data_IF_679634716982
#
_entry.id   IF_679634716982
#
_cell.length_a   1.000
_cell.length_b   1.000
_cell.length_c   1.000
_cell.angle_alpha   90.00
_cell.angle_beta   90.00
_cell.angle_gamma   90.00
#
_symmetry.space_group_name_H-M   'P 1'
#
loop_
_entity.id
_entity.type
_entity.pdbx_description
1 polymer ?
#
# COMPACT_ATOMS: atom_id res chain seq x y z
N UNK A 1 21.64 -42.56 49.42
CA UNK A 1 22.35 -41.63 49.88
C UNK A 1 22.87 -40.66 48.61
N UNK A 2 22.02 -40.22 47.75
CA UNK A 2 23.09 -39.06 46.99
C UNK A 2 21.87 -38.14 46.31
N UNK A 3 22.51 -37.35 47.04
CA UNK A 3 21.44 -35.85 46.61
C UNK A 3 21.97 -35.01 45.05
N UNK A 4 21.51 -35.40 44.02
CA UNK A 4 21.34 -34.34 43.07
C UNK A 4 21.25 -33.47 43.13
N UNK A 5 21.68 -32.39 43.50
CA UNK A 5 21.74 -30.98 42.89
C UNK A 5 21.32 -29.94 41.61
N UNK A 6 19.60 -30.36 41.44
CA UNK A 6 19.93 -29.62 39.84
C UNK A 6 19.89 -28.52 40.39
N UNK A 7 21.09 -27.53 39.91
CA UNK A 7 21.01 -26.46 39.88
C UNK A 7 20.04 -25.92 38.16
N UNK A 8 18.78 -25.54 39.32
CA UNK A 8 17.94 -24.57 38.22
C UNK A 8 18.11 -22.88 37.78
N UNK A 9 19.25 -23.45 37.56
CA UNK A 9 19.49 -21.80 36.72
C UNK A 9 18.74 -21.69 35.74
N UNK A 10 17.11 -20.92 36.01
CA UNK A 10 16.43 -20.37 34.51
C UNK A 10 17.85 -19.67 34.01
N UNK A 11 17.73 -19.85 32.99
CA UNK A 11 18.19 -19.13 31.76
C UNK A 11 17.44 -18.12 31.41
N UNK A 12 17.45 -17.28 31.77
CA UNK A 12 16.99 -15.51 31.51
C UNK A 12 17.97 -15.22 30.39
N UNK A 13 17.56 -15.54 29.30
CA UNK A 13 17.62 -15.88 28.16
C UNK A 13 16.95 -13.67 27.75
N UNK A 14 17.96 -12.79 28.33
CA UNK A 14 17.54 -11.47 27.96
C UNK A 14 18.02 -10.97 26.80
N UNK A 15 17.32 -11.64 25.51
CA UNK A 15 17.63 -10.64 24.40
C UNK A 15 17.57 -9.36 24.16
N UNK A 16 18.88 -8.45 23.90
CA UNK A 16 19.10 -7.13 24.16
C UNK A 16 18.71 -6.49 22.82
N UNK A 17 17.44 -6.98 21.92
CA UNK A 17 17.42 -6.38 21.05
C UNK A 17 17.10 -4.98 20.59
N UNK A 18 17.25 -4.70 19.36
CA UNK A 18 16.74 -3.01 19.49
C UNK A 18 15.93 -3.11 18.53
N UNK A 19 14.69 -2.99 19.38
CA UNK A 19 13.44 -2.98 18.48
C UNK A 19 13.22 -1.67 17.85
N UNK A 20 13.33 -2.04 16.81
CA UNK A 20 12.56 -0.48 15.73
C UNK A 20 11.04 -0.06 16.45
N UNK A 21 11.13 1.18 17.24
CA UNK A 21 9.73 1.58 17.42
C UNK A 21 8.91 2.79 15.93
N UNK A 22 7.98 2.56 15.68
CA UNK A 22 7.28 3.24 14.78
C UNK A 22 6.56 4.28 15.44
N UNK A 23 6.79 5.41 15.16
CA UNK A 23 5.88 6.89 15.63
C UNK A 23 4.35 6.22 14.49
N UNK A 24 3.30 5.64 14.85
CA UNK A 24 2.29 5.99 13.65
C UNK A 24 1.82 6.75 13.61
N UNK A 25 2.23 7.90 14.49
CA UNK A 25 1.29 9.27 13.87
C UNK A 25 1.99 9.91 12.77
N UNK A 26 3.22 10.10 12.87
CA UNK A 26 4.66 10.79 12.45
C UNK A 26 4.61 9.60 10.83
N UNK A 27 3.65 8.60 10.91
CA UNK A 27 4.04 7.48 9.89
C UNK A 27 2.65 8.12 9.25
N UNK A 28 1.66 8.37 9.59
CA UNK A 28 0.23 8.62 9.10
C UNK A 28 0.53 9.83 8.01
N UNK A 29 0.74 10.91 8.74
CA UNK A 29 1.35 11.78 8.24
C UNK A 29 2.80 11.61 6.97
N UNK A 30 3.50 11.08 7.13
CA UNK A 30 4.34 10.70 6.03
C UNK A 30 3.77 10.18 5.07
N UNK A 31 2.81 8.76 5.45
CA UNK A 31 2.01 8.28 4.47
C UNK A 31 1.06 9.03 3.46
N UNK A 32 0.42 10.15 3.95
CA UNK A 32 -0.42 11.48 3.71
C UNK A 32 0.53 12.32 2.74
N UNK A 33 1.76 12.26 3.09
CA UNK A 33 2.69 13.19 1.75
C UNK A 33 3.47 14.07 2.26
N UNK A 34 3.06 14.74 3.99
CA UNK A 34 3.64 15.95 4.36
C UNK A 34 4.86 15.73 4.40
N UNK A 35 6.39 16.69 4.17
CA UNK A 35 7.16 17.09 4.54
C UNK A 35 7.06 17.38 5.97
N UNK A 36 8.38 17.37 6.61
CA UNK A 36 8.83 17.41 7.95
C UNK A 36 8.32 18.87 8.26
N UNK A 37 8.43 20.01 7.77
CA UNK A 37 7.55 21.48 8.83
C UNK A 37 6.28 21.27 8.58
N UNK A 38 6.02 20.56 7.38
CA UNK A 38 4.48 20.40 8.04
C UNK A 38 3.85 19.42 9.00
N UNK A 39 4.74 18.05 8.53
CA UNK A 39 4.43 17.40 9.81
C UNK A 39 4.81 17.69 11.56
N UNK A 40 5.58 18.69 11.59
CA UNK A 40 5.57 19.45 13.04
C UNK A 40 4.50 20.03 12.97
N UNK A 41 3.99 21.24 12.34
CA UNK A 41 2.93 22.26 12.75
C UNK A 41 2.05 21.35 12.68
N UNK A 42 2.28 20.40 12.08
CA UNK A 42 0.29 19.46 12.20
C UNK A 42 0.20 19.06 13.57
N UNK A 43 1.46 18.12 14.17
CA UNK A 43 1.48 17.87 15.52
C UNK A 43 1.30 19.01 17.00
N UNK A 44 2.03 20.41 16.56
CA UNK A 44 1.64 21.34 17.02
C UNK A 44 0.20 21.93 17.26
N UNK A 45 -0.39 21.71 15.88
CA UNK A 45 -1.64 22.21 16.05
C UNK A 45 -2.53 21.25 16.81
N UNK A 46 -2.31 20.03 16.86
CA UNK A 46 -3.13 19.35 17.86
C UNK A 46 -2.57 19.02 18.90
N UNK A 47 -1.72 19.88 19.92
CA UNK A 47 -1.39 19.88 20.80
C UNK A 47 -0.72 18.88 21.06
N UNK A 48 -0.10 17.83 20.29
CA UNK A 48 0.67 16.72 21.03
C UNK A 48 2.11 16.98 21.79
N UNK A 49 2.42 18.00 21.23
CA UNK A 49 2.98 18.61 21.85
C UNK A 49 3.63 20.33 22.91
N UNK A 50 2.04 20.13 23.58
CA UNK A 50 1.89 21.42 24.33
C UNK A 50 2.41 21.74 25.44
N UNK A 51 2.75 20.45 26.11
CA UNK A 51 3.86 19.97 27.00
C UNK A 51 5.07 20.54 27.46
N UNK A 52 5.56 20.66 26.05
CA UNK A 52 7.43 20.74 25.46
C UNK A 52 7.50 22.25 25.82
N UNK A 53 8.75 22.28 26.24
CA UNK A 53 9.28 23.91 26.74
C UNK A 53 9.42 24.62 25.31
N UNK A 54 8.56 25.97 24.85
CA UNK A 54 9.42 26.62 23.50
C UNK A 54 10.85 26.30 22.91
N UNK A 55 11.43 25.82 23.62
CA UNK A 55 13.23 25.66 23.00
C UNK A 55 13.50 24.13 22.76
N UNK A 56 12.34 23.41 22.51
CA UNK A 56 12.69 22.07 22.31
C UNK A 56 12.21 21.51 20.46
N UNK A 57 12.23 22.78 20.10
CA UNK A 57 11.30 22.41 18.50
C UNK A 57 12.68 22.13 17.86
N UNK A 58 14.08 22.16 17.96
CA UNK A 58 15.00 21.71 17.48
C UNK A 58 14.64 19.86 17.59
N UNK A 59 14.61 19.60 18.64
CA UNK A 59 14.65 17.95 19.12
C UNK A 59 13.48 17.32 17.95
N UNK A 60 12.66 18.37 18.32
CA UNK A 60 11.02 17.68 18.26
C UNK A 60 11.16 17.46 16.20
N UNK A 61 12.09 18.20 15.39
CA UNK A 61 12.48 18.46 14.50
C UNK A 61 13.54 17.43 13.62
N UNK A 62 14.31 17.44 14.71
CA UNK A 62 15.31 16.45 14.33
C UNK A 62 14.79 14.83 15.05
N UNK A 63 13.76 14.85 15.88
CA UNK A 63 13.03 13.31 15.87
C UNK A 63 12.30 12.86 14.83
N UNK A 64 11.69 13.78 14.34
CA UNK A 64 10.71 13.76 12.89
C UNK A 64 11.85 13.02 11.87
N UNK A 65 12.59 14.14 11.37
CA UNK A 65 13.73 13.75 10.69
C UNK A 65 13.92 12.49 10.78
N UNK A 66 14.52 11.64 12.01
CA UNK A 66 14.90 10.53 11.50
C UNK A 66 14.11 9.43 11.60
N UNK A 67 12.58 9.35 11.91
CA UNK A 67 11.60 9.03 11.84
C UNK A 67 11.64 8.43 10.36
N UNK A 68 11.35 9.73 9.79
CA UNK A 68 11.35 9.86 8.22
C UNK A 68 12.49 9.46 7.04
N UNK A 69 13.54 9.16 8.00
CA UNK A 69 14.67 8.63 7.71
C UNK A 69 14.70 7.14 7.71
N UNK A 70 14.16 6.76 8.83
CA UNK A 70 13.90 5.33 8.84
C UNK A 70 12.69 4.84 7.78
N UNK A 71 11.69 5.95 8.22
CA UNK A 71 10.55 5.10 6.50
C UNK A 71 11.05 5.37 5.32
N UNK A 72 11.91 5.74 5.06
CA UNK A 72 12.72 5.79 3.62
C UNK A 72 13.26 4.65 3.58
N UNK A 73 14.03 4.18 4.54
CA UNK A 73 14.90 2.52 4.60
C UNK A 73 13.87 1.45 4.91
N UNK A 74 12.72 1.21 5.58
CA UNK A 74 11.87 0.53 5.43
C UNK A 74 11.02 0.38 3.99
N UNK A 75 10.62 1.61 3.72
CA UNK A 75 10.15 1.80 2.28
C UNK A 75 11.25 1.08 0.93
N UNK A 76 12.21 1.33 1.17
CA UNK A 76 13.22 0.61 0.50
C UNK A 76 13.52 -0.49 0.45
N UNK A 77 13.40 -1.49 2.11
CA UNK A 77 13.45 -3.05 1.99
C UNK A 77 12.06 -3.02 1.21
N UNK A 78 10.83 -2.84 1.47
CA UNK A 78 9.93 -3.20 0.98
C UNK A 78 9.99 -3.49 -0.40
N UNK A 79 10.04 -2.38 -0.71
CA UNK A 79 10.39 -2.41 -2.33
C UNK A 79 11.33 -3.40 -3.44
N UNK A 80 12.59 -3.48 -2.68
CA UNK A 80 13.52 -4.54 -2.99
C UNK A 80 13.67 -5.99 -2.86
N UNK A 81 12.86 -6.19 -1.30
CA UNK A 81 12.97 -7.47 -1.35
C UNK A 81 12.13 -8.06 -1.28
N UNK A 82 10.70 -7.15 -1.52
CA UNK A 82 9.13 -8.00 -2.13
C UNK A 82 9.00 -8.52 -0.22
N UNK A 83 9.87 -8.56 0.63
CA UNK A 83 8.68 -9.18 1.74
C UNK A 83 10.14 -8.59 3.03
N UNK A 84 9.20 -7.51 4.19
CA UNK A 84 9.95 -7.21 5.19
C UNK A 84 9.81 -8.04 5.94
N UNK A 85 9.60 -9.50 6.10
CA UNK A 85 9.26 -10.13 6.92
C UNK A 85 10.59 -11.16 7.23
N UNK A 86 11.57 -11.21 6.28
CA UNK A 86 12.95 -12.01 5.58
C UNK A 86 13.76 -10.92 5.87
N UNK A 87 13.67 -9.85 6.88
CA UNK A 87 14.68 -8.90 6.63
C UNK A 87 14.94 -8.77 8.57
N UNK A 88 16.50 -8.70 8.75
CA UNK A 88 17.02 -8.82 10.26
C UNK A 88 17.56 -7.62 10.62
N UNK A 89 17.18 -6.45 9.42
CA UNK A 89 18.33 -5.00 9.85
C UNK A 89 17.13 -4.09 10.96
N UNK A 90 15.90 -4.25 10.52
CA UNK A 90 14.57 -4.04 11.33
C UNK A 90 14.48 -5.19 12.21
N UNK A 91 14.55 -4.83 13.62
CA UNK A 91 13.50 -5.87 14.39
C UNK A 91 12.14 -5.39 14.20
N UNK A 92 11.53 -5.59 13.58
CA UNK A 92 9.59 -5.11 13.58
C UNK A 92 9.05 -6.08 14.07
N UNK A 93 7.72 -6.43 15.33
CA UNK A 93 7.33 -7.77 15.46
C UNK A 93 6.17 -7.69 13.73
N UNK A 94 5.54 -8.66 14.04
CA UNK A 94 4.86 -9.11 13.33
C UNK A 94 3.79 -8.12 13.22
N UNK A 95 2.88 -7.77 13.58
CA UNK A 95 1.86 -7.09 13.52
C UNK A 95 2.28 -5.50 13.15
N UNK A 96 3.68 -5.27 13.59
CA UNK A 96 4.29 -3.66 13.04
C UNK A 96 4.25 -3.80 11.51
N UNK A 97 4.62 -5.14 11.34
CA UNK A 97 5.49 -5.12 9.76
C UNK A 97 3.93 -5.79 9.32
N UNK A 98 2.71 -6.07 9.42
CA UNK A 98 1.74 -6.19 8.72
C UNK A 98 1.00 -4.73 8.72
N UNK A 99 0.93 -4.07 9.86
CA UNK A 99 0.92 -2.64 9.90
C UNK A 99 1.26 -1.75 8.67
N UNK A 100 2.50 -1.74 8.91
CA UNK A 100 3.40 -0.92 8.29
C UNK A 100 3.01 -0.98 6.32
N UNK A 101 3.09 -2.50 6.08
CA UNK A 101 2.57 -2.69 4.52
C UNK A 101 0.49 -2.65 4.43
N UNK A 102 0.22 -2.80 4.99
CA UNK A 102 -0.96 -2.38 5.01
C UNK A 102 -1.11 -0.65 4.44
N UNK A 103 -0.43 -0.24 5.79
CA UNK A 103 -0.64 1.80 5.52
C UNK A 103 0.15 2.02 4.27
N UNK A 104 1.25 1.13 4.14
CA UNK A 104 2.28 1.86 2.78
C UNK A 104 1.27 1.57 1.45
N UNK A 105 0.57 0.68 1.65
CA UNK A 105 0.15 0.18 0.11
C UNK A 105 -1.93 0.60 0.41
N UNK A 106 -2.03 1.53 1.11
CA UNK A 106 -3.32 2.54 0.98
C UNK A 106 -3.58 2.70 -0.06
N UNK A 107 -4.72 2.75 -0.54
CA UNK A 107 -5.38 2.97 -1.70
C UNK A 107 -6.78 3.91 -1.55
N UNK A 108 -6.60 5.13 -1.82
CA UNK A 108 -7.90 6.30 -1.73
C UNK A 108 -8.60 5.96 -3.06
N UNK A 109 -9.97 6.12 -2.37
CA UNK A 109 -10.40 4.95 -3.72
C UNK A 109 -11.04 6.55 -4.86
N UNK A 110 -10.61 7.61 -4.28
CA UNK A 110 -10.82 9.17 -5.06
C UNK A 110 -9.73 9.29 -6.59
N UNK A 111 -8.54 8.82 -5.50
CA UNK A 111 -7.50 8.71 -6.20
C UNK A 111 -7.50 7.70 -7.45
N UNK A 112 -7.97 6.19 -6.92
CA UNK A 112 -8.71 5.21 -7.61
C UNK A 112 -9.63 5.78 -8.49
N UNK A 113 -10.15 6.23 -8.59
CA UNK A 113 -11.49 6.41 -9.41
C UNK A 113 -11.16 7.58 -10.76
N UNK A 114 -9.94 8.58 -10.45
CA UNK A 114 -9.25 9.00 -11.53
C UNK A 114 -7.98 8.24 -12.15
N UNK A 115 -7.60 7.52 -11.45
CA UNK A 115 -6.89 6.51 -12.57
C UNK A 115 -7.51 5.59 -13.06
N UNK A 116 -8.65 5.26 -12.90
CA UNK A 116 -9.45 3.80 -13.69
C UNK A 116 -9.03 4.44 -15.27
N UNK A 117 -9.11 3.47 -16.08
CA UNK A 117 -9.39 3.64 -17.24
C UNK A 117 -8.42 4.85 -17.99
N UNK A 118 -7.12 5.13 -17.55
CA UNK A 118 -5.64 5.97 -17.59
C UNK A 118 -4.60 4.91 -18.13
N UNK A 119 -3.76 4.94 -19.17
CA UNK A 119 -2.69 4.05 -18.99
C UNK A 119 -1.74 4.31 -18.28
N UNK A 120 -1.67 3.38 -17.33
CA UNK A 120 -0.75 2.89 -16.78
C UNK A 120 0.85 3.41 -17.21
N UNK A 121 1.35 4.52 -17.30
CA UNK A 121 2.67 4.74 -18.23
C UNK A 121 3.36 5.85 -17.37
N UNK A 122 4.91 5.38 -17.34
CA UNK A 122 5.98 6.64 -16.49
C UNK A 122 5.64 7.69 -17.14
N UNK A 123 4.86 8.29 -17.92
CA UNK A 123 5.01 9.38 -18.66
C UNK A 123 3.61 10.41 -17.54
N UNK A 124 2.84 9.65 -17.03
CA UNK A 124 1.91 10.16 -16.19
C UNK A 124 1.89 11.75 -15.10
N UNK A 125 2.87 12.19 -14.91
CA UNK A 125 3.95 13.15 -14.15
C UNK A 125 3.03 14.28 -13.90
N UNK A 126 2.51 14.88 -14.75
CA UNK A 126 1.48 16.04 -15.00
C UNK A 126 0.11 15.53 -14.36
N UNK A 127 -0.55 14.50 -14.89
CA UNK A 127 -1.74 14.20 -14.64
C UNK A 127 -2.21 13.93 -12.84
N UNK A 128 -0.76 13.58 -12.24
CA UNK A 128 -0.85 13.36 -11.40
C UNK A 128 -0.89 14.64 -10.08
N UNK A 129 -0.22 15.51 -10.86
CA UNK A 129 -0.51 17.07 -9.86
C UNK A 129 -2.10 17.27 -10.17
N UNK A 130 -2.65 17.41 -11.50
CA UNK A 130 -4.15 17.82 -11.91
C UNK A 130 -4.74 17.25 -10.99
N UNK A 131 -4.25 15.63 -10.45
CA UNK A 131 -5.16 14.55 -9.72
C UNK A 131 -5.32 15.00 -8.08
N UNK A 132 -4.00 15.49 -8.02
CA UNK A 132 -3.49 16.13 -6.73
C UNK A 132 -4.65 17.21 -5.92
N UNK A 133 -4.76 17.97 -7.18
CA UNK A 133 -5.41 19.42 -6.91
C UNK A 133 -6.52 18.98 -7.39
N UNK A 134 -7.33 18.37 -7.67
CA UNK A 134 -8.74 17.58 -7.44
C UNK A 134 -9.32 16.66 -6.40
N UNK A 135 -8.79 16.19 -5.96
CA UNK A 135 -8.91 14.99 -4.91
C UNK A 135 -8.16 15.73 -3.81
N UNK A 136 -7.25 16.82 -3.65
CA UNK A 136 -7.11 17.18 -2.45
C UNK A 136 -6.13 15.91 -1.58
N UNK A 137 -5.89 15.39 -2.09
CA UNK A 137 -4.47 14.60 -1.41
C UNK A 137 -2.80 14.99 -2.01
N UNK A 138 -2.30 15.03 -1.21
CA UNK A 138 -0.84 15.61 -1.29
C UNK A 138 -0.40 14.76 -2.73
N UNK A 139 0.94 15.04 -3.76
CA UNK A 139 1.14 14.46 -4.47
C UNK A 139 1.89 13.55 -4.35
N UNK A 140 2.53 13.81 -3.01
CA UNK A 140 3.47 12.40 -2.81
C UNK A 140 2.98 11.00 -2.02
N UNK A 141 1.99 11.24 -1.81
CA UNK A 141 1.15 10.27 -1.78
C UNK A 141 0.56 9.57 -2.73
N UNK A 142 -0.14 10.95 -3.67
CA UNK A 142 -0.80 10.24 -4.75
C UNK A 142 0.45 9.59 -5.92
N UNK A 143 1.88 9.77 -5.89
CA UNK A 143 3.08 9.04 -6.62
C UNK A 143 2.98 7.92 -6.04
N UNK A 144 3.36 7.50 -4.24
CA UNK A 144 3.23 6.45 -3.61
C UNK A 144 2.18 5.46 -4.04
N UNK A 145 1.13 6.06 -4.41
CA UNK A 145 -0.17 5.33 -4.53
C UNK A 145 -0.35 4.79 -5.85
N UNK A 146 0.19 5.42 -6.92
CA UNK A 146 0.39 5.43 -8.18
C UNK A 146 1.42 4.39 -8.47
N UNK A 147 2.49 4.34 -7.72
CA UNK A 147 3.52 3.52 -8.08
C UNK A 147 3.43 2.14 -7.20
N UNK A 148 2.58 2.14 -6.33
CA UNK A 148 2.26 0.91 -5.93
C UNK A 148 1.02 0.12 -6.60
N UNK A 149 0.12 0.87 -7.58
CA UNK A 149 -0.44 0.05 -8.42
C UNK A 149 0.19 -0.31 -10.01
N UNK A 150 1.21 0.39 -10.27
CA UNK A 150 2.19 -0.07 -11.12
C UNK A 150 2.69 -1.27 -11.22
N UNK A 151 3.11 -1.00 -9.54
CA UNK A 151 3.92 -2.88 -9.49
C UNK A 151 3.22 -3.56 -9.09
N UNK A 152 2.17 -3.85 -8.64
CA UNK A 152 1.16 -4.89 -8.18
C UNK A 152 0.39 -5.20 -9.81
N UNK A 153 0.42 -4.27 -11.06
CA UNK A 153 0.02 -4.69 -12.40
C UNK A 153 0.77 -5.25 -12.53
N UNK A 154 2.15 -4.94 -13.03
CA UNK A 154 3.24 -5.68 -13.55
C UNK A 154 3.27 -7.20 -12.75
N UNK A 155 3.33 -7.23 -11.87
CA UNK A 155 3.52 -8.50 -10.99
C UNK A 155 2.53 -9.80 -11.19
N UNK A 156 1.06 -9.05 -11.30
CA UNK A 156 -0.10 -10.02 -11.65
C UNK A 156 -0.88 -10.03 -12.70
N UNK A 157 -0.68 -9.50 -13.77
CA UNK A 157 -1.46 -9.22 -14.93
C UNK A 157 -0.71 -10.62 -16.09
N UNK A 158 0.34 -11.23 -15.88
CA UNK A 158 1.19 -12.21 -15.93
C UNK A 158 0.41 -12.83 -15.80
N UNK A 159 0.38 -13.30 -13.92
CA UNK A 159 -0.16 -14.48 -13.51
C UNK A 159 -1.35 -15.18 -13.32
N UNK A 160 -1.32 -16.91 -13.94
CA UNK A 160 -3.00 -17.42 -14.08
C UNK A 160 -3.92 -16.91 -12.63
N UNK A 161 -4.82 -17.40 -12.52
CA UNK A 161 -5.81 -17.49 -11.36
C UNK A 161 -6.27 -16.19 -10.62
N UNK A 162 -6.70 -16.33 -9.92
CA UNK A 162 -7.39 -15.26 -8.92
C UNK A 162 -6.32 -14.01 -8.79
N UNK A 163 -7.21 -12.71 -9.73
CA UNK A 163 -6.37 -11.50 -8.87
C UNK A 163 -6.26 -11.31 -7.29
N UNK A 164 -7.30 -11.06 -6.79
CA UNK A 164 -7.34 -10.69 -5.30
C UNK A 164 -6.29 -12.06 -4.26
N UNK A 165 -6.27 -13.54 -4.94
CA UNK A 165 -5.56 -13.94 -4.11
C UNK A 165 -4.08 -14.36 -4.75
N UNK A 166 -3.87 -13.64 -5.89
CA UNK A 166 -2.48 -13.73 -6.14
C UNK A 166 -2.05 -12.08 -5.55
N UNK A 167 -2.70 -10.65 -5.48
CA UNK A 167 -2.25 -9.88 -4.70
C UNK A 167 -1.94 -10.41 -3.47
N UNK A 168 -2.59 -11.28 -2.50
CA UNK A 168 -2.59 -11.40 -1.03
C UNK A 168 -1.73 -12.30 -0.61
N UNK A 169 -1.18 -13.02 -1.51
CA UNK A 169 0.04 -13.84 -1.12
C UNK A 169 1.12 -13.07 -1.94
N UNK A 170 1.27 -12.46 -2.91
CA UNK A 170 2.00 -11.95 -3.40
C UNK A 170 2.68 -10.50 -2.59
N UNK A 171 2.08 -9.66 -2.05
CA UNK A 171 2.01 -8.08 -1.37
C UNK A 171 2.05 -8.39 0.48
N UNK A 172 1.26 -9.62 0.79
CA UNK A 172 1.03 -9.88 1.99
C UNK A 172 0.07 -8.66 2.40
N UNK A 173 -0.71 -8.76 1.34
CA UNK A 173 -2.39 -7.53 2.06
C UNK A 173 -3.33 -7.86 2.21
N UNK A 174 -3.83 -7.39 3.07
CA UNK A 174 -5.52 -7.79 3.27
C UNK A 174 -6.37 -7.83 2.18
N UNK A 175 -7.33 -8.15 2.34
CA UNK A 175 -8.46 -8.61 1.15
C UNK A 175 -9.17 -7.59 0.86
N UNK A 176 -9.78 -6.75 1.49
CA UNK A 176 -10.34 -5.82 0.95
C UNK A 176 -9.56 -4.39 0.52
N UNK A 177 -8.09 -4.61 0.48
CA UNK A 177 -7.14 -3.95 -0.19
C UNK A 177 -7.07 -4.63 -1.28
N UNK A 178 -6.46 -5.59 -1.23
CA UNK A 178 -6.09 -6.63 -2.51
C UNK A 178 -7.29 -6.37 -3.73
N UNK A 179 -9.18 -6.35 -3.05
CA UNK A 179 -9.93 -6.30 -4.08
C UNK A 179 -9.96 -5.01 -4.59
N UNK A 180 -9.46 -3.88 -3.88
CA UNK A 180 -9.39 -2.31 -4.53
C UNK A 180 -8.16 -2.78 -5.77
N UNK A 181 -7.09 -2.99 -5.80
CA UNK A 181 -6.13 -3.19 -6.47
C UNK A 181 -6.28 -4.32 -7.43
N UNK A 182 -7.24 -5.71 -7.04
CA UNK A 182 -7.85 -6.32 -8.39
C UNK A 182 -8.30 -6.01 -9.32
N UNK A 183 -9.20 -4.54 -9.36
CA UNK A 183 -10.35 -4.12 -9.80
C UNK A 183 -9.85 -3.46 -10.72
N UNK A 184 -8.47 -2.09 -10.51
CA UNK A 184 -7.45 -1.63 -10.93
C UNK A 184 -7.03 -2.54 -12.02
N UNK A 185 -6.27 -3.76 -11.64
CA UNK A 185 -5.59 -4.37 -12.72
C UNK A 185 -6.73 -4.89 -13.35
N UNK A 186 -7.85 -5.31 -13.20
CA UNK A 186 -8.89 -6.23 -14.33
C UNK A 186 -9.04 -5.22 -15.11
N UNK A 187 -9.55 -3.74 -14.73
CA UNK A 187 -10.16 -3.26 -15.52
C UNK A 187 -8.79 -2.52 -16.51
N UNK A 188 -7.80 -2.13 -16.14
CA UNK A 188 -7.09 -1.75 -17.35
C UNK A 188 -6.27 -3.15 -17.74
N UNK A 189 -5.83 -4.18 -18.27
CA UNK A 189 -5.83 -5.75 -18.12
C UNK A 189 -6.76 -5.44 -19.64
N UNK A 190 -8.04 -5.62 -19.23
CA UNK A 190 -9.20 -5.74 -20.83
C UNK A 190 -9.60 -4.37 -21.03
N UNK A 191 -8.81 -3.12 -20.55
CA UNK A 191 -9.07 -2.00 -20.92
C UNK A 191 -10.82 -1.38 -21.38
N UNK A 192 -10.97 -1.73 -20.46
CA UNK A 192 -12.75 -0.91 -19.94
C UNK A 192 -12.54 0.55 -19.85
N UNK A 193 -13.66 1.33 -20.54
CA UNK A 193 -13.44 2.64 -20.69
C UNK A 193 -14.59 3.39 -19.78
N UNK A 194 -14.17 3.46 -18.35
CA UNK A 194 -14.68 3.91 -17.29
C UNK A 194 -14.67 5.44 -16.96
N UNK A 195 -14.22 6.06 -17.91
CA UNK A 195 -13.76 7.60 -17.87
C UNK A 195 -14.91 8.53 -18.81
N UNK A 196 -15.64 7.56 -19.27
CA UNK A 196 -16.65 8.86 -19.85
C UNK A 196 -17.41 9.32 -19.15
N UNK A 197 -17.87 10.43 -19.76
CA UNK A 197 -18.51 12.07 -18.96
C UNK A 197 -19.65 11.04 -18.17
N UNK A 198 -20.83 10.01 -19.17
CA UNK A 198 -21.25 9.41 -18.63
C UNK A 198 -21.56 8.81 -17.10
N UNK A 199 -20.35 8.24 -17.15
CA UNK A 199 -20.05 7.54 -15.91
C UNK A 199 -19.05 8.14 -14.54
N UNK A 200 -18.99 9.08 -14.83
CA UNK A 200 -18.66 10.37 -13.72
C UNK A 200 -19.43 10.11 -12.89
N UNK A 201 -20.64 10.13 -12.45
CA UNK A 201 -21.46 9.57 -11.26
C UNK A 201 -21.25 8.66 -10.57
N UNK A 202 -20.71 7.83 -10.92
CA UNK A 202 -20.32 6.34 -10.67
C UNK A 202 -18.72 6.30 -9.74
N UNK A 203 -18.76 6.30 -8.43
CA UNK A 203 -17.81 5.54 -7.25
C UNK A 203 -16.83 4.77 -7.39
N UNK A 204 -15.91 4.95 -6.95
CA UNK A 204 -14.77 3.68 -7.54
C UNK A 204 -15.14 2.23 -6.66
N UNK A 205 -16.00 2.72 -5.13
CA UNK A 205 -16.85 1.38 -4.96
C UNK A 205 -17.83 0.78 -5.83
N UNK A 206 -18.67 1.42 -6.20
CA UNK A 206 -19.59 1.22 -7.22
C UNK A 206 -19.42 0.53 -8.56
N UNK A 207 -17.74 1.04 -8.72
CA UNK A 207 -17.07 -0.25 -10.32
C UNK A 207 -16.59 -1.16 -9.73
N UNK A 208 -15.62 -1.26 -8.66
CA UNK A 208 -15.27 -2.44 -7.81
C UNK A 208 -16.37 -3.47 -7.39
N UNK A 209 -17.49 -2.95 -6.69
CA UNK A 209 -18.43 -4.02 -6.75
C UNK A 209 -18.51 -5.30 -7.90
N UNK A 210 -18.71 -4.27 -9.05
CA UNK A 210 -19.30 -4.99 -10.44
C UNK A 210 -18.17 -5.80 -10.82
N UNK A 211 -16.74 -4.76 -11.08
CA UNK A 211 -15.45 -5.53 -11.73
C UNK A 211 -15.48 -6.97 -10.24
N UNK A 212 -15.05 -6.71 -9.21
CA UNK A 212 -15.19 -8.15 -8.34
C UNK A 212 -15.64 -9.04 -8.90
N UNK A 213 -17.66 -9.02 -9.08
CA UNK A 213 -18.20 -9.92 -9.53
C UNK A 213 -17.55 -10.55 -10.73
N UNK A 214 -17.43 -9.58 -11.80
CA UNK A 214 -16.67 -10.37 -13.41
C UNK A 214 -15.42 -10.77 -12.74
N UNK A 215 -14.30 -10.87 -12.13
CA UNK A 215 -13.22 -10.93 -12.15
C UNK A 215 -13.38 -12.77 -11.03
N UNK A 216 -14.37 -12.88 -10.29
CA UNK A 216 -15.42 -14.01 -9.66
C UNK A 216 -15.67 -14.70 -10.86
N UNK A 217 -16.00 -14.84 -11.58
CA UNK A 217 -17.13 -15.48 -12.42
C UNK A 217 -16.32 -15.55 -13.54
N UNK A 218 -15.44 -14.87 -13.52
CA UNK A 218 -14.87 -14.67 -15.54
C UNK A 218 -13.66 -15.19 -15.65
N UNK A 219 -12.68 -15.04 -14.42
CA UNK A 219 -11.08 -14.80 -14.16
C UNK A 219 -11.03 -16.25 -12.94
N UNK A 220 -11.99 -16.49 -12.29
CA UNK A 220 -12.10 -18.11 -11.16
C UNK A 220 -12.38 -18.52 -11.99
N UNK A 221 -12.27 -19.86 -13.06
CA UNK A 221 -12.43 -20.83 -13.76
C UNK A 221 -11.32 -22.09 -12.47
N UNK A 222 -11.89 -23.41 -12.06
CA UNK A 222 -11.70 -24.28 -11.88
C UNK A 222 -10.83 -24.76 -13.15
N UNK A 223 -9.30 -25.10 -12.67
CA UNK A 223 -8.64 -25.62 -13.59
C UNK A 223 -8.68 -26.62 -14.73
N UNK A 224 -9.83 -27.19 -15.07
CA UNK A 224 -10.49 -27.90 -16.27
C UNK A 224 -11.01 -27.53 -17.43
N UNK A 225 -11.86 -26.06 -17.20
CA UNK A 225 -12.44 -25.55 -18.43
C UNK A 225 -11.81 -24.03 -19.14
N UNK A 226 -11.30 -23.75 -20.17
CA UNK A 226 -11.27 -22.78 -20.57
C UNK A 226 -11.77 -21.55 -20.65
N UNK A 227 -12.81 -21.11 -19.00
CA UNK A 227 -13.43 -20.16 -19.04
C UNK A 227 -12.43 -18.68 -18.45
N UNK A 228 -11.38 -18.59 -19.04
CA UNK A 228 -10.46 -17.44 -18.85
C UNK A 228 -11.31 -16.49 -19.81
N UNK A 229 -11.63 -15.22 -19.67
CA UNK A 229 -11.93 -14.16 -20.36
C UNK A 229 -10.35 -13.69 -21.35
N UNK A 230 -10.87 -14.39 -22.69
CA UNK A 230 -9.77 -14.04 -23.29
C UNK A 230 -10.01 -12.41 -23.86
N UNK A 231 -8.64 -12.40 -23.86
CA UNK A 231 -8.25 -10.73 -24.02
C UNK A 231 -8.28 -10.69 -25.30
N UNK A 232 -8.29 -11.68 -26.09
CA UNK A 232 -8.26 -11.42 -27.70
C UNK A 232 -9.55 -11.44 -27.98
N UNK A 233 -10.20 -11.53 -27.53
CA UNK A 233 -11.79 -11.73 -28.31
C UNK A 233 -12.25 -10.16 -27.65
N UNK A 234 -12.16 -10.10 -26.34
CA UNK A 234 -12.68 -8.72 -25.98
C UNK A 234 -11.81 -7.32 -26.98
N UNK A 235 -10.43 -7.68 -27.35
CA UNK A 235 -9.86 -6.95 -28.36
C UNK A 235 -10.48 -6.58 -29.66
N UNK A 236 -10.95 -7.72 -30.36
CA UNK A 236 -11.93 -8.06 -31.54
C UNK A 236 -12.81 -6.99 -31.34
N UNK A 237 -13.70 -7.27 -30.80
CA UNK A 237 -15.55 -6.55 -30.23
C UNK A 237 -14.95 -5.24 -30.69
N UNK A 238 -14.03 -4.78 -30.91
CA UNK A 238 -13.81 -3.11 -30.88
C UNK A 238 -13.71 -2.69 -32.13
N UNK A 239 -13.58 -4.01 -33.14
CA UNK A 239 -13.41 -3.59 -34.60
C UNK A 239 -14.91 -4.23 -35.18
N UNK A 240 -15.81 -4.13 -34.30
CA UNK A 240 -17.47 -4.53 -35.03
C UNK A 240 -17.82 -3.40 -34.86
#
# INVERSE_FOLDING_TARGET
>A
MNIITSNFLADIDVFVGNYTLINWDVFDLWIDGLNVSECVSHLREKGIFSDFPHGCQDFLVSDINDSYRLFCMLEHLLLTTGKLSEQLTFQLDSHSKKRWVEKYYSLDSSLARELLGKKLSSRFKKDLDEISDKTGIHLKSCRRQFDNIKRIFKTVEEMSGCYVQNIVLQFNLPRGLAEKYATLVFLSSFKFEVNKKRLNYLSFEAISVSSLVLIDKWMDGDDANDQCLDRDFLSSLRYE
#
